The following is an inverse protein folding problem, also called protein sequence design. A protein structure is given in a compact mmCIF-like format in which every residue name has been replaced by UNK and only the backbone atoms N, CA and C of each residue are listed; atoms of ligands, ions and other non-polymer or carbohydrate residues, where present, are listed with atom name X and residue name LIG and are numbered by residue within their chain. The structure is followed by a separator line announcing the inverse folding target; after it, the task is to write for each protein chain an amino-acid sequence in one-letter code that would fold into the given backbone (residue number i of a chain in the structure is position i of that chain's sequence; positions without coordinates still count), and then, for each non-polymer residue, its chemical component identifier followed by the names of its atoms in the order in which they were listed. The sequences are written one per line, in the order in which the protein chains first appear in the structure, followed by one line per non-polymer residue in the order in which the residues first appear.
data_IF_638076301115
#
_entry.id   IF_638076301115
#
_cell.length_a   1.000
_cell.length_b   1.000
_cell.length_c   1.000
_cell.angle_alpha   90.00
_cell.angle_beta   90.00
_cell.angle_gamma   90.00
#
_symmetry.space_group_name_H-M   'P 1'
#
loop_
_entity.id
_entity.type
_entity.pdbx_description
1 polymer ?
#
# COMPACT_ATOMS: atom_id res chain seq x y z
N UNK A 1 2.78 12.26 -21.66
CA UNK A 1 2.58 12.84 -20.32
C UNK A 1 1.57 11.94 -19.57
N UNK A 2 1.27 11.82 -18.74
CA UNK A 2 -0.09 11.45 -18.01
C UNK A 2 -0.99 12.68 -17.92
N UNK A 3 -2.15 12.05 -17.98
CA UNK A 3 -3.33 12.64 -18.24
C UNK A 3 -4.19 13.02 -16.98
N UNK A 4 -4.44 13.98 -16.97
CA UNK A 4 -4.44 14.95 -15.48
C UNK A 4 -5.55 13.73 -14.81
N UNK A 5 -6.63 12.76 -15.13
CA UNK A 5 -7.06 11.94 -14.23
C UNK A 5 -6.44 10.85 -13.79
N UNK A 6 -5.65 10.67 -14.39
CA UNK A 6 -4.16 9.39 -14.16
C UNK A 6 -3.34 10.38 -12.98
N UNK A 7 -2.83 11.49 -13.07
CA UNK A 7 -2.01 11.98 -11.54
C UNK A 7 -3.54 11.96 -10.57
N UNK A 8 -4.47 12.61 -10.90
CA UNK A 8 -5.64 12.48 -9.70
C UNK A 8 -6.08 11.08 -9.00
N UNK A 9 -6.25 10.56 -9.82
CA UNK A 9 -6.11 8.90 -9.14
C UNK A 9 -5.15 8.46 -8.81
N UNK A 10 -3.52 8.58 -8.83
CA UNK A 10 -2.60 8.21 -7.85
C UNK A 10 -2.38 8.74 -6.99
N UNK A 11 -2.58 10.07 -6.98
CA UNK A 11 -2.67 11.01 -5.62
C UNK A 11 -3.63 10.71 -4.61
N UNK A 12 -5.00 10.28 -5.20
CA UNK A 12 -6.24 10.09 -4.61
C UNK A 12 -5.71 8.81 -3.48
N UNK A 13 -5.02 7.23 -4.98
CA UNK A 13 -4.77 6.05 -3.86
C UNK A 13 -3.14 6.17 -3.39
N UNK A 14 -2.25 7.29 -3.30
CA UNK A 14 -1.59 7.39 -2.02
C UNK A 14 -2.23 8.16 -1.03
N UNK A 15 -2.97 9.22 -0.85
CA UNK A 15 -3.51 9.53 0.02
C UNK A 15 -4.52 8.67 0.65
N UNK A 16 -4.96 7.89 0.27
CA UNK A 16 -5.76 6.57 0.97
C UNK A 16 -4.90 5.58 1.78
N UNK A 17 -3.61 5.07 0.97
CA UNK A 17 -3.15 4.33 1.24
C UNK A 17 -2.04 5.39 2.60
N UNK A 18 -2.13 6.52 2.98
CA UNK A 18 -1.36 6.97 3.74
C UNK A 18 -2.35 7.27 4.94
N UNK A 19 -3.48 7.12 4.92
CA UNK A 19 -4.78 7.76 5.73
C UNK A 19 -5.12 6.29 6.69
N UNK A 20 -4.99 5.02 5.19
CA UNK A 20 -4.85 3.85 6.14
C UNK A 20 -3.95 2.77 6.90
N UNK A 21 -2.90 3.57 6.50
CA UNK A 21 -1.57 3.01 6.97
C UNK A 21 -1.28 3.87 8.01
N UNK A 22 -2.04 5.81 8.43
CA UNK A 22 -1.38 5.82 9.89
C UNK A 22 -2.21 5.14 10.67
N UNK A 23 -1.76 4.46 11.92
CA UNK A 23 -1.89 4.13 13.53
C UNK A 23 -2.04 5.18 14.04
N UNK A 24 -3.15 5.43 15.13
CA UNK A 24 -3.41 6.23 16.00
C UNK A 24 -3.78 5.94 17.19
N UNK A 25 -2.51 6.14 18.13
CA UNK A 25 -2.77 6.12 19.84
C UNK A 25 -2.87 7.48 20.87
N UNK A 26 -4.22 7.39 20.70
CA UNK A 26 -4.52 8.51 21.85
C UNK A 26 -3.67 8.37 23.30
N UNK A 27 -3.31 10.25 22.95
CA UNK A 27 -2.30 10.62 24.42
C UNK A 27 -0.85 10.35 24.22
N UNK A 28 -0.31 9.54 23.31
CA UNK A 28 0.98 9.29 23.11
C UNK A 28 1.39 9.56 21.80
N UNK A 29 1.65 10.83 21.23
CA UNK A 29 1.92 10.45 19.41
C UNK A 29 3.07 10.03 18.81
N UNK A 30 4.25 10.29 19.91
CA UNK A 30 5.43 9.40 19.39
C UNK A 30 5.58 7.86 19.50
N UNK A 31 4.93 7.39 20.34
CA UNK A 31 4.66 6.01 20.21
C UNK A 31 3.35 5.69 19.04
N UNK A 32 2.37 6.30 18.81
CA UNK A 32 1.80 6.15 17.60
C UNK A 32 2.89 6.82 16.21
N UNK A 33 3.82 7.41 15.77
CA UNK A 33 4.53 7.39 15.00
C UNK A 33 5.20 6.33 14.48
N UNK A 34 6.30 5.80 16.20
CA UNK A 34 7.02 4.68 16.05
C UNK A 34 6.15 3.42 15.62
N UNK A 35 5.03 3.00 16.02
CA UNK A 35 4.42 2.22 15.08
C UNK A 35 3.47 1.83 14.84
N UNK A 36 3.31 3.60 13.92
CA UNK A 36 3.26 3.66 12.27
C UNK A 36 4.40 3.13 11.38
N UNK A 37 5.67 3.76 12.12
CA UNK A 37 6.47 3.58 10.77
C UNK A 37 6.99 2.07 10.92
N UNK A 38 6.95 1.30 11.91
CA UNK A 38 7.14 0.54 12.19
C UNK A 38 6.37 -1.36 11.63
N UNK A 39 5.38 -0.66 11.61
CA UNK A 39 4.47 -1.11 10.53
C UNK A 39 4.04 -1.20 9.29
N UNK A 40 4.64 -0.48 8.90
CA UNK A 40 5.14 0.31 7.42
C UNK A 40 5.91 -0.33 7.05
N UNK A 41 7.29 -0.71 7.83
CA UNK A 41 8.68 -1.05 7.39
C UNK A 41 8.34 -2.94 7.18
N UNK A 42 7.62 -3.11 8.16
CA UNK A 42 6.80 -4.25 8.30
C UNK A 42 6.12 -4.90 6.79
N UNK A 43 5.08 -4.21 6.70
CA UNK A 43 4.22 -4.18 5.31
C UNK A 43 4.80 -4.18 4.37
N UNK A 44 5.64 -3.32 4.05
CA UNK A 44 6.39 -2.24 2.82
C UNK A 44 7.02 -3.40 1.98
N UNK A 45 7.96 -4.57 3.00
CA UNK A 45 9.09 -5.79 2.27
C UNK A 45 8.21 -6.62 1.47
N UNK A 46 6.73 -7.33 2.38
CA UNK A 46 5.82 -8.26 1.70
C UNK A 46 4.82 -7.60 0.42
N UNK A 47 4.44 -6.08 0.61
CA UNK A 47 3.67 -5.70 -0.39
C UNK A 47 4.64 -5.01 -1.57
N UNK A 48 6.09 -5.19 -1.60
CA UNK A 48 6.93 -5.26 -2.48
C UNK A 48 6.83 -6.41 -3.40
N UNK A 49 7.40 -7.36 -2.63
CA UNK A 49 6.96 -8.46 -2.79
C UNK A 49 6.38 -9.57 -3.67
N UNK A 50 5.06 -9.36 -3.24
CA UNK A 50 3.53 -9.17 -3.88
C UNK A 50 3.85 -8.90 -5.03
N UNK A 51 3.83 -7.12 -5.23
CA UNK A 51 3.95 -6.19 -6.16
C UNK A 51 5.32 -6.83 -7.19
N UNK A 52 6.54 -6.75 -6.95
CA UNK A 52 7.28 -7.57 -7.98
C UNK A 52 7.01 -8.99 -9.07
N UNK A 53 5.72 -9.91 -7.93
CA UNK A 53 5.32 -11.29 -8.33
C UNK A 53 4.15 -10.96 -9.65
N UNK A 54 3.37 -10.26 -9.33
CA UNK A 54 2.36 -10.01 -9.86
C UNK A 54 3.10 -9.00 -11.46
N UNK A 55 4.08 -8.03 -11.10
CA UNK A 55 4.61 -7.04 -12.18
C UNK A 55 5.70 -8.42 -13.43
N UNK A 56 5.82 -9.80 -12.66
CA UNK A 56 7.14 -10.68 -13.34
C UNK A 56 6.06 -11.30 -13.60
N UNK A 57 4.66 -11.60 -13.40
CA UNK A 57 3.34 -12.90 -14.17
C UNK A 57 2.63 -11.57 -15.33
N UNK A 58 2.97 -10.79 -15.17
CA UNK A 58 2.35 -9.70 -16.01
C UNK A 58 3.30 -9.72 -17.06
N UNK A 59 4.57 -9.60 -17.24
CA UNK A 59 5.68 -9.47 -17.91
C UNK A 59 6.01 -11.07 -18.92
N UNK A 60 5.41 -12.21 -18.29
CA UNK A 60 5.55 -13.16 -18.59
C UNK A 60 4.21 -13.59 -19.54
N UNK A 61 3.00 -12.63 -19.23
CA UNK A 61 1.86 -13.17 -20.06
C UNK A 61 2.10 -12.50 -21.44
N UNK A 62 2.74 -10.77 -21.09
CA UNK A 62 2.08 -9.80 -22.02
C UNK A 62 3.81 -9.36 -23.09
N UNK A 63 4.77 -10.24 -22.37
CA UNK A 63 6.01 -10.17 -23.26
C UNK A 63 6.35 -8.62 -23.08
N UNK A 64 6.25 -7.75 -22.42
CA UNK A 64 6.30 -6.45 -22.49
C UNK A 64 6.72 -5.53 -20.74
N UNK A 65 7.79 -4.50 -20.62
CA UNK A 65 7.72 -4.29 -19.38
C UNK A 65 6.12 -3.57 -19.53
N UNK A 66 5.88 -3.75 -17.82
CA UNK A 66 4.91 -3.06 -17.73
C UNK A 66 5.44 -1.35 -17.08
N UNK A 67 4.80 -0.37 -17.06
CA UNK A 67 5.13 1.10 -17.13
C UNK A 67 5.57 1.14 -15.45
N UNK A 68 6.45 1.97 -14.94
CA UNK A 68 6.51 2.29 -13.56
C UNK A 68 4.93 2.41 -12.85
N UNK A 69 4.32 3.67 -13.50
CA UNK A 69 3.31 3.66 -13.46
C UNK A 69 2.00 3.20 -12.84
N UNK A 70 2.54 1.69 -13.77
CA UNK A 70 1.43 0.69 -13.44
C UNK A 70 2.07 0.07 -12.46
N UNK A 71 2.91 -0.11 -12.23
CA UNK A 71 3.62 -0.81 -11.03
C UNK A 71 3.16 -0.35 -9.64
N UNK A 72 3.15 1.30 -9.80
CA UNK A 72 3.16 1.79 -8.29
C UNK A 72 1.41 1.85 -8.42
N UNK A 73 1.07 2.03 -9.12
CA UNK A 73 -0.80 1.70 -8.85
C UNK A 73 -1.19 0.03 -8.39
N UNK A 74 -0.02 -0.67 -8.70
CA UNK A 74 -0.33 -1.87 -8.01
C UNK A 74 -0.33 -1.89 -6.63
N UNK A 75 1.20 -1.67 -6.38
CA UNK A 75 1.78 -1.25 -5.18
C UNK A 75 0.61 -0.75 -4.10
N UNK A 76 0.44 0.56 -4.32
CA UNK A 76 -0.86 0.87 -3.87
C UNK A 76 -2.02 0.50 -3.41
N UNK A 77 -2.76 -0.23 -4.57
CA UNK A 77 -3.83 -1.00 -4.57
C UNK A 77 -3.47 -2.30 -3.14
N UNK A 78 -2.51 -2.80 -3.80
CA UNK A 78 -2.15 -4.48 -2.66
C UNK A 78 -1.88 -3.64 -1.27
N UNK A 79 -1.68 -2.82 -1.22
CA UNK A 79 -0.90 -1.84 0.57
C UNK A 79 -2.09 -1.19 1.27
N UNK A 80 -3.63 -0.71 0.09
CA UNK A 80 -4.84 -0.38 0.82
C UNK A 80 -5.65 -1.43 1.47
N UNK A 81 -5.77 -2.61 0.22
CA UNK A 81 -6.08 -3.95 0.59
C UNK A 81 -5.66 -4.09 2.14
N UNK A 82 -4.12 -4.91 1.77
CA UNK A 82 -3.61 -5.29 2.97
C UNK A 82 -4.07 -4.32 4.09
N UNK A 83 -3.65 -3.20 4.02
CA UNK A 83 -4.22 -2.28 5.62
C UNK A 83 -5.79 -2.50 5.93
N UNK A 84 -6.41 -2.52 4.96
CA UNK A 84 -8.03 -2.69 5.26
C UNK A 84 -7.87 -4.08 5.89
N UNK A 85 -7.52 -5.16 5.08
CA UNK A 85 -7.89 -6.58 5.76
C UNK A 85 -7.09 -6.47 7.37
N UNK A 86 -6.02 -5.62 7.54
CA UNK A 86 -5.12 -5.91 8.68
C UNK A 86 -6.14 -5.10 9.87
N UNK A 87 -6.71 -4.42 9.50
CA UNK A 87 -7.57 -3.47 10.26
C UNK A 87 -8.92 -4.37 11.02
N UNK A 88 -9.42 -4.81 9.73
CA UNK A 88 -10.85 -5.89 10.07
C UNK A 88 -10.11 -7.11 11.15
N UNK A 89 -8.80 -7.26 10.72
CA UNK A 89 -8.47 -8.59 11.39
C UNK A 89 -8.07 -7.99 13.31
N UNK A 90 -7.48 -6.60 13.16
CA UNK A 90 -7.67 -5.86 14.39
C UNK A 90 -9.00 -6.34 15.56
N UNK A 91 -9.69 -5.85 14.15
CA UNK A 91 -11.07 -5.51 14.99
C UNK A 91 -11.96 -6.73 15.52
N UNK A 92 -11.33 -7.66 14.62
CA UNK A 92 -12.13 -9.31 15.46
C UNK A 92 -11.62 -10.24 15.57
N UNK A 93 -10.10 -9.88 15.91
CA UNK A 93 -8.85 -10.97 16.58
C UNK A 93 -8.80 -10.69 18.17
N UNK A 94 -8.09 -12.05 18.74
CA UNK A 94 -8.61 -12.09 20.30
C UNK A 94 -8.23 -11.09 20.85
N UNK A 95 -9.04 -10.18 21.62
CA UNK A 95 -8.50 -9.55 23.38
C UNK A 95 -7.43 -10.24 23.96
#
# INVERSE_FOLDING_TARGET
MLSLKEKISLVLLTAAYLVCAFRYFPGRLFESLVETASHILGSVPFIIGLTLLIFSFFKKMTGSKLSWDRTFRIFLTLGIIFEVFYGLYNLHGPS
#
